data_IF_012196673036
#
_entry.id   IF_012196673036
#
_cell.length_a   1.000
_cell.length_b   1.000
_cell.length_c   1.000
_cell.angle_alpha   90.00
_cell.angle_beta   90.00
_cell.angle_gamma   90.00
#
_symmetry.space_group_name_H-M   'P 1'
#
loop_
_entity.id
_entity.type
_entity.pdbx_description
1 polymer ?
#
# COMPACT_ATOMS: atom_id res chain seq x y z
N UNK A 1 -3.05 2.63 30.18
CA UNK A 1 -3.00 2.95 28.60
C UNK A 1 -3.71 1.28 28.55
N UNK A 2 -4.84 1.37 27.41
CA UNK A 2 -5.13 -0.25 27.16
C UNK A 2 -4.66 -0.59 25.54
N UNK A 3 -4.20 -1.67 25.19
CA UNK A 3 -3.93 -2.35 23.73
C UNK A 3 -4.86 -3.01 23.53
N UNK A 4 -5.17 -3.09 22.32
CA UNK A 4 -6.25 -4.09 21.78
C UNK A 4 -5.64 -4.06 20.32
N UNK A 5 -4.95 -6.00 20.57
CA UNK A 5 -4.25 -6.57 19.45
C UNK A 5 -5.16 -6.78 18.25
N UNK A 6 -4.87 -5.98 17.10
CA UNK A 6 -5.73 -6.90 15.90
C UNK A 6 -4.90 -7.02 14.48
N UNK A 7 -5.54 -7.77 13.85
CA UNK A 7 -4.61 -7.68 12.94
C UNK A 7 -4.36 -7.47 11.77
N UNK A 8 -5.25 -6.28 11.07
CA UNK A 8 -4.94 -5.66 10.15
C UNK A 8 -6.48 -4.35 10.35
N UNK A 9 -6.53 -3.11 9.18
CA UNK A 9 -7.53 -2.65 8.70
C UNK A 9 -7.29 -2.59 7.79
N UNK A 10 -8.78 -2.95 7.17
CA UNK A 10 -8.96 -3.02 5.72
C UNK A 10 -10.13 -2.01 4.78
N UNK A 11 -10.05 -1.86 3.78
CA UNK A 11 -10.82 -1.05 3.32
C UNK A 11 -12.72 -0.90 3.43
N UNK A 12 -12.98 -2.12 3.77
CA UNK A 12 -14.10 -2.58 4.41
C UNK A 12 -14.18 -3.03 5.52
N UNK A 13 -14.34 -2.26 6.77
CA UNK A 13 -14.62 -3.60 7.84
C UNK A 13 -15.34 -4.34 8.26
N UNK A 14 -14.87 -5.19 8.99
CA UNK A 14 -16.35 -6.58 9.11
C UNK A 14 -15.86 -7.08 10.63
N UNK A 15 -16.84 -7.83 11.12
CA UNK A 15 -16.70 -8.33 12.33
C UNK A 15 -15.67 -7.95 13.40
N UNK A 16 -14.57 -8.73 13.34
CA UNK A 16 -13.44 -8.07 14.43
C UNK A 16 -12.82 -6.90 14.32
N UNK A 17 -12.58 -6.11 13.09
CA UNK A 17 -11.75 -4.86 12.70
C UNK A 17 -13.24 -4.06 13.23
N UNK A 18 -14.07 -4.03 13.12
CA UNK A 18 -15.36 -3.06 13.24
C UNK A 18 -15.48 -3.29 15.30
N UNK A 19 -15.65 -4.68 15.58
CA UNK A 19 -15.68 -4.70 16.90
C UNK A 19 -14.25 -3.94 17.43
N UNK A 20 -13.23 -4.15 17.26
CA UNK A 20 -12.36 -3.86 17.99
C UNK A 20 -11.98 -2.32 18.09
N UNK A 21 -12.55 -1.58 16.65
CA UNK A 21 -12.66 -0.14 16.42
C UNK A 21 -13.86 0.48 17.51
N UNK A 22 -14.95 0.09 17.30
CA UNK A 22 -16.05 0.28 18.54
C UNK A 22 -16.09 0.41 20.03
N UNK A 23 -14.65 -0.76 20.39
CA UNK A 23 -13.89 -1.04 21.66
C UNK A 23 -12.79 0.82 21.85
N UNK A 24 -12.12 1.17 20.72
CA UNK A 24 -11.04 2.23 21.07
C UNK A 24 -12.31 3.02 21.21
N UNK A 25 -12.98 3.54 20.20
CA UNK A 25 -14.15 4.62 20.65
C UNK A 25 -14.71 4.87 22.07
N UNK A 26 -15.45 3.00 22.69
CA UNK A 26 -15.75 3.57 24.30
C UNK A 26 -14.78 3.96 24.79
N UNK A 27 -13.66 3.33 25.40
CA UNK A 27 -12.85 3.21 25.89
C UNK A 27 -12.01 4.86 25.76
N UNK A 28 -12.27 5.58 24.75
CA UNK A 28 -11.45 6.87 24.44
C UNK A 28 -13.16 7.64 24.73
N UNK A 29 -14.17 7.60 25.18
CA UNK A 29 -15.77 8.25 25.29
C UNK A 29 -15.48 8.00 26.69
N UNK A 30 -15.21 6.81 27.26
CA UNK A 30 -15.08 7.05 29.29
C UNK A 30 -13.63 7.66 29.15
N UNK A 31 -12.80 8.52 28.41
CA UNK A 31 -11.70 9.25 29.00
C UNK A 31 -10.31 8.34 29.05
N UNK A 32 -10.36 6.67 28.83
CA UNK A 32 -9.78 5.75 29.31
C UNK A 32 -8.12 5.96 27.88
N UNK A 33 -7.25 6.23 28.20
CA UNK A 33 -6.48 5.87 27.05
C UNK A 33 -5.57 4.48 26.12
N UNK A 34 -6.38 4.47 24.86
CA UNK A 34 -6.51 3.09 24.70
C UNK A 34 -6.02 3.59 23.26
N UNK A 35 -4.84 2.24 22.60
CA UNK A 35 -4.68 1.90 21.21
C UNK A 35 -4.39 0.83 20.49
N UNK A 36 -4.86 0.70 19.22
CA UNK A 36 -4.93 -0.69 18.75
C UNK A 36 -3.70 -1.19 18.11
N UNK A 37 -3.16 -2.31 18.55
CA UNK A 37 -1.77 -2.87 18.06
C UNK A 37 -2.05 -3.76 16.76
N UNK A 38 -1.60 -3.35 15.82
CA UNK A 38 -1.52 -4.13 14.09
C UNK A 38 -0.43 -4.94 13.92
N UNK A 39 -1.05 -6.13 14.05
CA UNK A 39 0.41 -7.18 13.77
C UNK A 39 0.62 -7.59 12.26
N UNK A 40 -0.37 -7.66 11.29
CA UNK A 40 -0.07 -8.03 10.14
C UNK A 40 0.87 -6.40 9.09
N UNK A 41 1.41 -6.98 8.31
CA UNK A 41 1.65 -5.65 7.24
C UNK A 41 0.50 -5.61 6.05
N UNK A 42 0.74 -3.96 6.21
CA UNK A 42 0.06 -3.44 5.34
C UNK A 42 0.25 -2.34 4.55
N UNK A 43 0.76 -2.33 3.34
CA UNK A 43 1.17 -0.75 2.76
C UNK A 43 0.10 -0.09 2.94
N UNK A 44 -1.06 -0.30 2.54
CA UNK A 44 -2.08 0.95 2.64
C UNK A 44 -2.62 1.02 3.82
N UNK A 45 -2.02 1.07 5.12
CA UNK A 45 -2.33 0.94 6.31
C UNK A 45 -2.87 2.32 6.72
N UNK A 46 -1.93 3.08 6.52
CA UNK A 46 -2.80 4.77 6.85
C UNK A 46 -3.89 5.19 6.25
N UNK A 47 -3.64 5.00 4.47
CA UNK A 47 -5.08 4.93 3.78
C UNK A 47 -6.08 4.10 4.14
N UNK A 48 -6.17 2.87 4.41
CA UNK A 48 -7.21 2.30 5.58
C UNK A 48 -7.95 2.72 6.38
N UNK A 49 -7.11 2.85 7.52
CA UNK A 49 -7.37 3.59 8.92
C UNK A 49 -7.84 4.69 9.52
N UNK A 50 -7.54 5.65 8.35
CA UNK A 50 -7.44 6.86 8.60
C UNK A 50 -8.94 7.23 7.98
N UNK A 51 -9.57 6.11 7.54
CA UNK A 51 -11.19 6.53 6.97
C UNK A 51 -11.97 6.04 8.69
N UNK A 52 -11.57 5.19 9.84
CA UNK A 52 -12.07 4.71 10.87
C UNK A 52 -11.82 5.61 12.12
N UNK A 53 -10.58 5.61 12.25
CA UNK A 53 -9.32 5.91 13.60
C UNK A 53 -8.68 6.82 13.08
N UNK A 54 -7.88 7.75 14.04
CA UNK A 54 -6.55 8.84 13.83
C UNK A 54 -5.46 7.78 13.51
N UNK A 55 -4.30 8.48 13.63
CA UNK A 55 -3.19 7.79 13.19
C UNK A 55 -2.33 7.53 14.79
N UNK A 56 -2.68 8.63 15.72
CA UNK A 56 -2.22 7.90 16.53
C UNK A 56 -2.82 7.40 18.11
N UNK A 57 -4.32 6.65 17.10
CA UNK A 57 -4.67 5.73 17.92
C UNK A 57 -4.40 4.37 17.84
N UNK A 58 -3.81 3.79 16.72
CA UNK A 58 -3.07 2.47 16.73
C UNK A 58 -1.35 2.95 16.32
N UNK A 59 -0.80 1.25 16.25
CA UNK A 59 0.18 1.12 16.22
C UNK A 59 0.71 -0.15 15.33
N UNK A 60 1.10 0.36 14.07
CA UNK A 60 1.49 -1.28 13.53
C UNK A 60 3.14 -1.74 13.93
N UNK A 61 2.69 -2.81 13.87
CA UNK A 61 4.46 -3.49 14.55
C UNK A 61 5.54 -3.30 13.20
N UNK A 62 5.22 -3.57 12.34
CA UNK A 62 6.34 -3.31 11.28
C UNK A 62 6.71 -2.03 11.73
N UNK A 63 6.09 -1.25 11.17
CA UNK A 63 6.33 0.14 11.22
C UNK A 63 6.70 0.53 12.65
N UNK A 64 6.23 0.01 14.03
CA UNK A 64 7.45 0.82 14.40
C UNK A 64 8.31 -0.10 14.99
N UNK A 65 9.07 -1.10 14.25
CA UNK A 65 9.88 -1.70 14.30
C UNK A 65 10.96 -1.24 13.31
N UNK A 66 10.81 -0.86 12.19
CA UNK A 66 11.29 -0.29 11.00
C UNK A 66 11.66 0.98 11.83
N UNK A 67 11.07 1.69 12.54
CA UNK A 67 11.39 3.42 12.59
C UNK A 67 10.50 3.83 11.69
N UNK A 68 9.60 3.25 10.91
CA UNK A 68 8.97 3.74 9.86
C UNK A 68 7.64 4.43 9.96
N UNK A 69 7.34 4.92 11.06
CA UNK A 69 5.95 5.02 11.67
C UNK A 69 5.63 6.70 11.39
N UNK A 70 7.22 7.64 11.19
CA UNK A 70 6.94 9.34 11.05
C UNK A 70 7.58 9.73 9.68
N UNK A 71 7.12 8.32 8.89
CA UNK A 71 8.34 8.57 7.11
C UNK A 71 7.24 8.37 6.43
N UNK A 72 7.52 10.17 5.86
CA UNK A 72 6.20 10.14 4.59
C UNK A 72 7.39 10.73 3.59
N UNK A 73 6.90 9.58 1.94
CA UNK A 73 7.26 9.62 0.72
C UNK A 73 6.97 10.90 0.52
N UNK A 74 7.98 11.55 0.34
CA UNK A 74 8.36 12.44 -0.49
C UNK A 74 8.62 12.55 -1.84
N UNK A 75 8.86 10.96 -2.65
CA UNK A 75 8.87 11.20 -3.82
C UNK A 75 7.90 10.58 -4.82
N UNK A 76 7.22 11.45 -5.48
CA UNK A 76 6.25 11.53 -6.45
C UNK A 76 7.26 11.51 -8.32
N UNK A 77 7.63 10.64 -8.49
CA UNK A 77 8.01 10.05 -9.88
C UNK A 77 7.13 9.41 -10.38
N UNK A 78 6.78 10.32 -11.78
CA UNK A 78 6.37 10.11 -13.01
C UNK A 78 6.99 8.81 -13.65
N UNK A 79 6.65 7.79 -13.37
CA UNK A 79 7.26 6.54 -14.15
C UNK A 79 7.13 6.53 -15.47
N UNK A 80 5.88 6.60 -15.91
CA UNK A 80 5.59 6.57 -17.23
C UNK A 80 6.94 7.46 -18.40
N UNK A 81 6.44 8.43 -17.82
CA UNK A 81 7.69 9.47 -17.91
C UNK A 81 9.05 8.80 -17.71
N UNK A 82 9.59 8.49 -17.13
CA UNK A 82 10.96 7.79 -16.87
C UNK A 82 11.67 7.00 -17.98
N UNK A 83 10.06 5.77 -17.86
CA UNK A 83 10.27 4.31 -18.82
C UNK A 83 10.38 4.68 -20.15
N UNK A 84 9.54 6.02 -20.34
CA UNK A 84 9.41 6.30 -22.11
C UNK A 84 10.73 7.03 -22.05
N UNK A 85 11.19 7.68 -21.67
CA UNK A 85 11.97 9.00 -22.21
C UNK A 85 13.25 8.40 -21.68
N UNK A 86 13.83 8.30 -20.18
CA UNK A 86 14.97 7.51 -20.32
C UNK A 86 14.91 6.08 -20.46
N UNK A 87 14.44 5.68 -20.32
CA UNK A 87 14.77 3.83 -20.52
C UNK A 87 14.50 3.60 -22.10
N UNK A 88 13.71 4.58 -22.76
CA UNK A 88 13.28 4.29 -23.93
C UNK A 88 12.36 3.07 -24.48
N UNK A 89 11.36 2.77 -23.30
CA UNK A 89 10.46 2.18 -23.37
C UNK A 89 9.08 2.21 -23.95
N UNK A 90 8.04 1.57 -24.73
CA UNK A 90 6.88 1.25 -25.09
C UNK A 90 5.79 0.91 -23.91
N UNK A 91 5.07 1.59 -23.68
CA UNK A 91 4.70 1.89 -22.76
C UNK A 91 2.84 1.61 -22.90
N UNK A 92 2.15 0.77 -22.98
CA UNK A 92 0.89 -0.04 -23.05
C UNK A 92 0.00 0.57 -22.05
N UNK A 93 -0.99 1.29 -21.47
CA UNK A 93 -2.18 0.90 -20.61
C UNK A 93 -3.33 0.07 -20.64
N UNK A 94 -3.39 -0.87 -19.70
CA UNK A 94 -4.24 -1.34 -19.81
C UNK A 94 -5.67 -0.77 -19.22
N UNK A 95 -6.70 -1.18 -19.98
CA UNK A 95 -7.72 -0.24 -19.85
C UNK A 95 -8.55 -0.80 -18.65
N UNK A 96 -9.41 0.09 -17.86
CA UNK A 96 -10.30 0.70 -16.84
C UNK A 96 -9.18 0.05 -15.46
N UNK A 97 -7.85 -0.16 -15.58
CA UNK A 97 -7.20 -0.85 -14.52
C UNK A 97 -6.11 0.61 -14.55
N UNK A 98 -5.35 0.49 -13.69
CA UNK A 98 -4.41 1.75 -12.97
C UNK A 98 -2.63 0.46 -13.21
N UNK A 99 -2.90 -0.17 -14.30
CA UNK A 99 -2.03 -1.26 -14.82
C UNK A 99 -1.56 -0.51 -16.22
N UNK A 100 0.08 -1.02 -16.53
CA UNK A 100 1.09 -0.37 -17.52
C UNK A 100 1.60 -1.76 -18.39
N UNK A 101 1.52 -2.53 -19.10
CA UNK A 101 2.70 -3.12 -19.70
C UNK A 101 3.67 -2.61 -20.31
N UNK A 102 4.69 -3.14 -20.59
CA UNK A 102 6.23 -2.48 -20.44
C UNK A 102 6.99 -3.10 -21.48
N UNK A 103 7.13 -3.11 -22.82
CA UNK A 103 7.68 -3.49 -23.36
C UNK A 103 9.76 -2.75 -23.77
N UNK A 104 10.37 -3.60 -24.17
CA UNK A 104 11.73 -2.91 -24.35
C UNK A 104 11.84 -3.44 -26.14
N UNK A 105 11.96 -2.63 -26.96
CA UNK A 105 11.73 -2.78 -28.44
C UNK A 105 10.18 -3.19 -28.57
N UNK A 106 10.11 -4.53 -28.97
CA UNK A 106 8.61 -5.86 -29.02
C UNK A 106 8.82 -7.14 -27.96
N UNK A 107 9.83 -6.77 -27.06
CA UNK A 107 9.97 -7.64 -26.37
C UNK A 107 9.01 -7.46 -24.61
N UNK A 108 7.64 -7.70 -24.33
CA UNK A 108 6.93 -7.51 -23.58
C UNK A 108 8.20 -8.16 -22.36
N UNK A 109 8.52 -7.14 -21.13
CA UNK A 109 9.45 -7.36 -19.88
C UNK A 109 8.94 -6.90 -18.89
N UNK A 110 8.21 -6.05 -18.62
CA UNK A 110 7.23 -5.83 -17.08
C UNK A 110 5.98 -5.27 -17.35
N UNK A 111 5.57 -5.85 -16.26
CA UNK A 111 3.84 -5.42 -16.09
C UNK A 111 4.21 -4.85 -14.55
N UNK A 112 3.75 -3.75 -14.31
CA UNK A 112 2.91 -2.82 -13.18
C UNK A 112 1.64 -2.43 -12.95
N UNK A 113 1.58 -2.75 -11.36
CA UNK A 113 0.53 -2.00 -11.19
C UNK A 113 0.46 -0.72 -10.47
N UNK A 114 -0.68 0.59 -10.27
CA UNK A 114 0.06 1.32 -9.65
C UNK A 114 -1.37 1.71 -8.45
N UNK A 115 -0.71 2.34 -7.69
CA UNK A 115 -2.25 2.43 -6.72
C UNK A 115 -2.68 3.75 -7.02
N UNK A 116 -2.52 4.38 -7.97
CA UNK A 116 -2.81 5.77 -8.02
C UNK A 116 -3.24 5.90 -9.90
N UNK A 117 -4.05 6.60 -10.16
CA UNK A 117 -4.56 7.17 -11.63
C UNK A 117 -3.51 7.86 -12.28
N UNK A 118 -2.96 8.74 -11.98
CA UNK A 118 -2.03 9.52 -12.12
C UNK A 118 -0.23 8.99 -12.27
N UNK A 119 -0.08 7.27 -12.21
CA UNK A 119 1.05 6.53 -12.88
C UNK A 119 2.42 6.79 -11.44
N UNK A 120 1.93 7.75 -10.11
CA UNK A 120 2.75 8.39 -9.51
C UNK A 120 3.72 7.26 -8.24
N UNK A 121 2.76 6.39 -7.81
CA UNK A 121 3.01 5.32 -6.74
C UNK A 121 2.92 4.24 -7.47
N UNK A 122 4.10 3.26 -7.80
CA UNK A 122 3.96 2.05 -8.10
C UNK A 122 3.52 1.40 -7.00
N UNK A 123 2.79 0.09 -6.93
CA UNK A 123 2.36 -0.97 -6.11
C UNK A 123 2.93 -2.01 -6.36
N UNK A 124 3.36 -2.55 -7.30
CA UNK A 124 4.33 -3.81 -7.58
C UNK A 124 4.24 -3.91 -9.24
N UNK A 125 5.60 -4.32 -9.16
CA UNK A 125 6.06 -4.90 -11.00
C UNK A 125 6.41 -5.80 -10.75
N UNK A 126 6.19 -7.06 -11.88
CA UNK A 126 6.00 -8.18 -12.33
C UNK A 126 7.19 -8.04 -13.77
N UNK A 127 8.14 -8.75 -13.30
CA UNK A 127 8.85 -8.66 -14.75
C UNK A 127 9.16 -10.01 -15.38
N UNK A 128 9.10 -10.34 -16.54
CA UNK A 128 8.71 -11.39 -17.56
C UNK A 128 10.49 -11.77 -18.19
N UNK A 129 10.69 -13.11 -18.62
CA UNK A 129 11.66 -13.72 -19.60
C UNK A 129 11.02 -13.25 -21.27
N UNK A 130 11.88 -13.90 -22.02
CA UNK A 130 11.94 -14.03 -23.14
C UNK A 130 10.67 -14.93 -23.74
N UNK A 131 10.39 -15.81 -22.88
CA UNK A 131 9.02 -17.07 -23.19
C UNK A 131 8.46 -16.31 -22.31
N UNK A 132 7.45 -15.23 -22.54
CA UNK A 132 6.61 -14.70 -20.85
C UNK A 132 6.35 -15.20 -19.70
N UNK A 133 7.50 -15.67 -18.88
CA UNK A 133 7.18 -16.78 -18.02
C UNK A 133 7.77 -14.96 -17.06
N UNK A 134 6.91 -15.26 -15.59
CA UNK A 134 7.23 -14.27 -15.08
C UNK A 134 8.45 -14.91 -14.08
N UNK A 135 9.69 -14.24 -14.15
CA UNK A 135 10.57 -14.45 -12.72
C UNK A 135 10.57 -13.56 -11.73
N UNK A 136 10.38 -12.95 -11.50
CA UNK A 136 10.32 -11.53 -10.17
C UNK A 136 9.16 -10.67 -9.99
N UNK A 137 8.57 -10.72 -8.88
CA UNK A 137 7.77 -9.47 -8.52
C UNK A 137 8.75 -8.50 -7.52
N UNK A 138 8.84 -7.24 -7.70
CA UNK A 138 8.68 -6.16 -6.62
C UNK A 138 7.61 -5.50 -6.26
N UNK A 139 7.97 -4.97 -4.53
CA UNK A 139 6.42 -4.30 -4.34
C UNK A 139 6.99 -3.26 -3.36
N UNK A 140 6.60 -2.56 -3.95
CA UNK A 140 7.07 -0.79 -3.70
C UNK A 140 6.24 -0.44 -2.58
#
# INVERSE_FOLDING_TARGET
MYYFVGNNIGHKTAGIEKAMINRLNLFKAYHYQAKILLLAWNRYLTQTASQYINSEDYINMYDYFQEASNVTSVFSKNWIHYWRNECGYTIKPVSETNDVRIYDQQQFIMYAHFADEAYQKIDYINYFDTSRRKIKRELY
#
